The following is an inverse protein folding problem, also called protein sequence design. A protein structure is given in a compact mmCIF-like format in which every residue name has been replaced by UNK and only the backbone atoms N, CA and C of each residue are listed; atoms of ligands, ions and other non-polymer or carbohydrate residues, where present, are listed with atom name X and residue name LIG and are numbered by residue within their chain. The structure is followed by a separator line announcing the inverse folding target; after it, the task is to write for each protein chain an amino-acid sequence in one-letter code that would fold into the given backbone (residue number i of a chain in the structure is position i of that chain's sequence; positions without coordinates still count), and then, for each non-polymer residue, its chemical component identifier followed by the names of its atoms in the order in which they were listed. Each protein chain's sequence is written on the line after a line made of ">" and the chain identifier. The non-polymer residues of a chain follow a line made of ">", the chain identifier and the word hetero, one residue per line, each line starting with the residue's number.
data_IF_059590149076
#
_entry.id   IF_059590149076
#
_cell.length_a   1.000
_cell.length_b   1.000
_cell.length_c   1.000
_cell.angle_alpha   90.00
_cell.angle_beta   90.00
_cell.angle_gamma   90.00
#
_symmetry.space_group_name_H-M   'P 1'
#
loop_
_entity.id
_entity.type
_entity.pdbx_description
1 polymer ?
#
# COMPACT_ATOMS: atom_id res chain seq x y z
N UNK A 1 17.95 6.26 24.69
CA UNK A 1 17.14 5.56 23.80
C UNK A 1 16.66 6.09 21.91
N UNK A 2 17.69 5.96 21.28
CA UNK A 2 18.20 6.63 19.86
C UNK A 2 17.49 6.38 19.00
N UNK A 3 17.40 7.09 17.65
CA UNK A 3 17.11 6.88 16.43
C UNK A 3 17.61 5.55 15.94
N UNK A 4 17.54 5.06 14.79
CA UNK A 4 18.21 3.59 14.32
C UNK A 4 17.63 3.68 13.24
N UNK A 5 19.44 3.17 12.36
CA UNK A 5 18.84 3.06 10.91
C UNK A 5 17.54 2.48 10.25
N UNK A 6 16.96 2.39 10.00
CA UNK A 6 15.40 1.54 9.34
C UNK A 6 14.83 1.72 7.99
N UNK A 7 13.95 0.32 7.67
CA UNK A 7 13.76 0.84 5.92
C UNK A 7 12.53 1.25 6.27
N UNK A 8 12.59 2.37 5.49
CA UNK A 8 10.88 3.15 5.39
C UNK A 8 9.85 2.43 5.12
N UNK A 9 8.73 2.46 5.97
CA UNK A 9 7.33 1.60 5.71
C UNK A 9 6.65 2.12 4.29
N UNK A 10 7.03 0.92 3.13
CA UNK A 10 6.20 1.49 2.02
C UNK A 10 4.58 1.57 2.15
N UNK A 11 4.04 2.38 1.70
CA UNK A 11 2.35 2.84 1.87
C UNK A 11 2.63 3.26 0.51
N UNK A 12 0.97 3.16 -0.18
CA UNK A 12 0.44 4.12 -1.46
C UNK A 12 0.11 5.23 -1.00
N UNK A 13 0.71 6.56 -2.12
CA UNK A 13 0.55 7.24 -1.93
C UNK A 13 -0.99 8.04 -1.65
N UNK A 14 -1.19 8.13 -1.09
CA UNK A 14 -2.70 8.59 -1.14
C UNK A 14 -3.19 10.30 -1.21
N UNK A 15 -4.23 10.38 -1.96
CA UNK A 15 -4.45 11.91 -2.12
C UNK A 15 -5.66 12.03 -1.35
N UNK A 16 -6.17 13.28 -0.80
CA UNK A 16 -6.99 13.58 -0.03
C UNK A 16 -8.17 13.00 -0.26
N UNK A 17 -9.00 13.07 -1.74
CA UNK A 17 -10.03 12.56 -2.53
C UNK A 17 -9.71 10.74 -2.39
N UNK A 18 -8.83 10.18 -2.52
CA UNK A 18 -8.64 8.92 -2.36
C UNK A 18 -9.13 8.29 -0.47
N UNK A 19 -9.04 9.45 0.36
CA UNK A 19 -9.01 8.81 1.63
C UNK A 19 -10.10 9.36 1.97
N UNK A 20 -11.03 10.37 1.25
CA UNK A 20 -12.53 10.45 0.93
C UNK A 20 -13.22 9.48 0.46
N UNK A 21 -12.92 8.95 -0.52
CA UNK A 21 -13.66 7.61 -1.25
C UNK A 21 -13.54 6.39 -0.56
N UNK A 22 -11.97 6.08 -0.06
CA UNK A 22 -11.98 5.51 0.62
C UNK A 22 -12.84 5.07 2.09
N UNK A 23 -12.63 6.43 3.01
CA UNK A 23 -13.15 6.43 3.71
C UNK A 23 -15.52 6.19 3.60
N UNK A 24 -15.51 6.85 2.67
CA UNK A 24 -17.32 6.45 2.45
C UNK A 24 -17.39 5.04 1.96
N UNK A 25 -16.59 4.51 1.16
CA UNK A 25 -16.91 2.74 0.38
C UNK A 25 -16.99 2.22 2.31
N UNK A 26 -15.91 2.63 3.16
CA UNK A 26 -15.64 1.58 4.16
C UNK A 26 -17.04 1.73 5.24
N UNK A 27 -17.34 2.93 5.32
CA UNK A 27 -18.93 3.33 5.89
C UNK A 27 -20.03 2.73 5.32
N UNK A 28 -20.14 2.63 3.94
CA UNK A 28 -21.01 1.98 3.59
C UNK A 28 -21.48 0.65 3.33
N UNK A 29 -19.81 -0.22 3.53
CA UNK A 29 -19.98 -1.59 3.79
C UNK A 29 -19.52 -2.00 5.26
N UNK A 30 -19.45 -0.90 6.27
CA UNK A 30 -19.19 -1.48 7.38
C UNK A 30 -20.33 -2.84 8.30
N UNK A 31 -21.40 -2.44 7.28
CA UNK A 31 -22.59 -3.36 8.27
C UNK A 31 -22.77 -4.77 7.14
N UNK A 32 -22.06 -4.91 6.41
CA UNK A 32 -21.81 -6.34 5.58
C UNK A 32 -21.84 -7.55 6.57
N UNK A 33 -22.04 -8.28 5.99
CA UNK A 33 -21.71 -9.63 6.78
C UNK A 33 -20.82 -10.72 5.99
N UNK A 34 -20.65 -12.04 6.96
CA UNK A 34 -19.63 -12.58 5.52
C UNK A 34 -20.10 -13.04 4.43
N UNK A 35 -21.98 -13.22 4.71
CA UNK A 35 -22.40 -13.49 3.00
C UNK A 35 -22.60 -12.98 2.18
N UNK A 36 -22.57 -11.64 2.72
CA UNK A 36 -22.54 -10.44 1.67
C UNK A 36 -21.17 -10.21 1.74
N UNK A 37 -20.49 -10.57 1.74
CA UNK A 37 -19.11 -10.66 1.30
C UNK A 37 -18.76 -11.79 -0.01
N UNK A 38 -19.35 -12.74 0.89
CA UNK A 38 -19.49 -14.41 -0.57
C UNK A 38 -20.22 -14.26 -1.76
N UNK A 39 -20.52 -12.95 -2.12
CA UNK A 39 -21.55 -12.36 -3.24
C UNK A 39 -20.80 -11.52 -4.20
N UNK A 40 -19.40 -11.26 -3.71
CA UNK A 40 -18.37 -10.25 -4.53
C UNK A 40 -17.36 -10.91 -4.91
N UNK A 41 -17.50 -10.65 -5.96
CA UNK A 41 -16.27 -11.10 -7.17
C UNK A 41 -15.42 -10.01 -7.87
N UNK A 42 -14.08 -10.84 -7.30
CA UNK A 42 -12.87 -9.70 -7.20
C UNK A 42 -12.36 -9.75 -8.51
N UNK A 43 -12.16 -8.82 -9.20
CA UNK A 43 -11.01 -8.93 -10.35
C UNK A 43 -10.09 -8.08 -10.13
N UNK A 44 -8.35 -8.37 -10.19
CA UNK A 44 -7.65 -7.11 -10.17
C UNK A 44 -6.57 -7.90 -11.21
N UNK A 45 -5.82 -7.16 -11.48
CA UNK A 45 -4.61 -7.11 -12.53
C UNK A 45 -3.38 -6.53 -11.58
N UNK A 46 -2.34 -7.66 -11.77
CA UNK A 46 -1.26 -7.94 -10.86
C UNK A 46 0.17 -7.66 -11.31
N UNK A 47 1.18 -6.86 -11.40
CA UNK A 47 1.84 -6.64 -11.79
C UNK A 47 2.93 -6.96 -11.03
N UNK A 48 4.05 -8.29 -11.94
CA UNK A 48 4.69 -9.03 -11.41
C UNK A 48 6.33 -8.29 -11.95
N UNK A 49 7.38 -7.77 -11.43
CA UNK A 49 8.72 -6.75 -11.90
C UNK A 49 9.83 -8.04 -11.68
N UNK A 50 10.37 -8.45 -13.20
CA UNK A 50 10.79 -9.30 -12.52
C UNK A 50 12.24 -8.85 -12.35
N UNK A 51 12.52 -7.41 -12.30
CA UNK A 51 14.17 -6.68 -11.69
C UNK A 51 12.98 -5.82 -10.53
N UNK A 52 13.40 -6.54 -9.71
CA UNK A 52 13.19 -5.09 -8.33
C UNK A 52 14.04 -4.00 -8.55
N UNK A 53 13.98 -3.10 -8.59
CA UNK A 53 14.47 -1.70 -7.78
C UNK A 53 15.09 -2.38 -6.88
N UNK A 54 16.28 -2.45 -5.85
CA UNK A 54 16.41 -2.94 -4.45
C UNK A 54 16.84 -1.21 -3.90
N UNK A 55 15.32 -1.17 -3.55
CA UNK A 55 15.36 0.57 -2.48
C UNK A 55 15.80 0.18 -1.77
N UNK A 56 17.02 0.51 -1.15
CA UNK A 56 18.02 0.62 -0.28
C UNK A 56 17.90 1.81 0.23
N UNK A 57 16.71 2.71 0.42
CA UNK A 57 16.45 3.54 1.06
C UNK A 57 16.38 3.21 2.63
N UNK A 58 16.96 4.00 3.54
CA UNK A 58 16.96 3.87 5.22
C UNK A 58 16.25 4.90 5.50
N UNK A 59 15.63 4.93 6.79
CA UNK A 59 15.66 6.48 7.33
C UNK A 59 15.69 6.08 8.77
N UNK A 60 16.50 7.18 9.43
CA UNK A 60 16.76 6.82 10.62
C UNK A 60 15.45 7.31 12.23
N UNK A 61 14.79 6.44 12.53
CA UNK A 61 13.73 6.22 13.49
C UNK A 61 13.58 6.38 14.52
N UNK A 62 12.74 6.69 15.76
CA UNK A 62 12.93 5.61 16.47
C UNK A 62 11.28 4.48 16.43
N UNK A 63 11.15 3.82 17.53
CA UNK A 63 10.60 2.31 17.19
C UNK A 63 9.23 2.94 16.91
N UNK A 64 8.52 4.26 17.46
CA UNK A 64 6.73 4.37 16.89
C UNK A 64 7.09 5.63 16.41
N UNK A 65 7.99 6.13 15.20
CA UNK A 65 8.27 6.69 14.13
C UNK A 65 7.38 6.27 13.01
N UNK A 66 7.02 4.89 13.31
CA UNK A 66 6.77 4.11 11.84
C UNK A 66 5.73 4.94 10.97
N UNK A 67 4.97 5.84 11.62
CA UNK A 67 3.83 5.98 11.07
C UNK A 67 3.67 7.87 10.35
N UNK A 68 5.07 8.14 10.70
CA UNK A 68 5.39 9.70 10.22
C UNK A 68 5.64 10.01 9.06
N UNK A 69 5.08 10.81 7.93
CA UNK A 69 5.41 10.52 6.42
C UNK A 69 6.79 10.46 5.83
N UNK A 70 7.47 11.67 6.98
CA UNK A 70 9.12 11.20 6.73
C UNK A 70 9.67 9.88 6.56
N UNK A 71 9.01 8.63 7.33
CA UNK A 71 9.53 7.59 7.34
C UNK A 71 8.75 6.41 6.39
N UNK A 72 7.67 7.16 5.57
CA UNK A 72 7.21 6.18 4.82
C UNK A 72 7.56 6.61 3.54
N UNK A 73 7.77 5.82 2.61
CA UNK A 73 7.93 5.78 1.20
C UNK A 73 6.81 5.22 0.34
N UNK A 74 7.22 6.30 -0.53
CA UNK A 74 5.60 6.13 -1.47
C UNK A 74 6.30 4.85 -2.54
N UNK A 75 5.11 3.63 -2.93
CA UNK A 75 5.21 2.86 -3.96
C UNK A 75 4.71 3.61 -5.29
N UNK A 76 5.73 3.88 -6.55
CA UNK A 76 5.11 4.41 -7.86
C UNK A 76 5.63 3.64 -8.77
N UNK A 77 4.48 2.74 -9.44
CA UNK A 77 4.74 1.28 -10.64
C UNK A 77 6.30 2.39 -11.24
N UNK A 78 7.65 1.61 -11.37
CA UNK A 78 8.50 1.86 -12.06
C UNK A 78 8.36 1.09 -13.28
N UNK A 79 8.88 1.34 -14.36
CA UNK A 79 9.35 1.62 -15.64
C UNK A 79 10.02 0.17 -16.13
N UNK A 80 10.51 -0.75 -14.98
CA UNK A 80 11.46 -1.84 -15.43
C UNK A 80 10.33 -3.14 -15.83
N UNK A 81 10.72 -4.27 -16.86
CA UNK A 81 10.32 -5.06 -17.34
C UNK A 81 9.49 -5.94 -16.46
N UNK A 82 8.25 -6.08 -16.41
CA UNK A 82 7.35 -7.21 -15.90
C UNK A 82 6.47 -7.58 -16.86
N UNK A 83 5.67 -8.84 -16.23
CA UNK A 83 4.80 -9.76 -16.25
C UNK A 83 3.08 -9.18 -15.60
N UNK A 84 1.95 -9.24 -16.51
CA UNK A 84 0.74 -8.39 -16.19
C UNK A 84 0.11 -9.77 -16.00
N UNK A 85 -0.27 -10.22 -14.97
CA UNK A 85 -1.31 -11.37 -14.36
C UNK A 85 -2.64 -10.92 -14.09
N UNK A 86 -3.73 -11.10 -14.59
CA UNK A 86 -4.84 -11.11 -14.65
C UNK A 86 -5.64 -12.31 -13.91
N UNK A 87 -6.60 -11.91 -12.55
CA UNK A 87 -7.36 -12.71 -11.97
C UNK A 87 -8.62 -12.62 -11.78
N UNK A 88 -9.58 -13.55 -11.51
CA UNK A 88 -10.84 -13.30 -11.40
C UNK A 88 -11.09 -14.24 -10.15
#
# INVERSE_FOLDING_TARGET
>A
MGSQSRRPTRVPLLTALHIDSLLSWARQHYHWTVDDWKHVTWTDESRFQLYRTDARVRVWRKHHQSIDPVCKQGTIQSGGASVMVWEV
#
